data_IF_241245649832
#
_entry.id   IF_241245649832
#
_cell.length_a   1.000
_cell.length_b   1.000
_cell.length_c   1.000
_cell.angle_alpha   90.00
_cell.angle_beta   90.00
_cell.angle_gamma   90.00
#
_symmetry.space_group_name_H-M   'P 1'
#
loop_
_entity.id
_entity.type
_entity.pdbx_description
1 polymer ?
#
# COMPACT_ATOMS: atom_id res chain seq x y z
N UNK A 1 -7.71 -7.73 8.88
CA UNK A 1 -6.55 -6.74 9.13
C UNK A 1 -5.89 -6.82 7.87
N UNK A 2 -5.72 -5.13 7.48
CA UNK A 2 -4.93 -5.39 6.69
C UNK A 2 -3.58 -4.21 6.48
N UNK A 3 -2.54 -4.67 6.34
CA UNK A 3 -1.29 -3.64 6.80
C UNK A 3 -0.19 -3.38 5.63
N UNK A 4 0.68 -2.21 5.43
CA UNK A 4 1.53 -2.43 4.54
C UNK A 4 2.61 -1.68 5.41
N UNK A 5 4.20 -1.88 4.34
CA UNK A 5 5.21 -1.52 4.85
C UNK A 5 6.10 -0.67 3.98
N UNK A 6 6.77 0.30 3.74
CA UNK A 6 7.31 0.81 2.36
C UNK A 6 9.14 0.76 2.92
N UNK A 7 9.49 0.02 2.32
CA UNK A 7 10.94 0.77 2.30
C UNK A 7 11.79 0.80 0.82
N UNK A 8 11.95 2.32 1.64
CA UNK A 8 12.97 2.77 0.05
C UNK A 8 14.15 2.14 0.12
N UNK A 9 14.65 1.47 -1.01
CA UNK A 9 15.54 0.58 -1.20
C UNK A 9 16.69 1.30 -1.72
N UNK A 10 16.86 2.49 -2.41
CA UNK A 10 17.75 3.86 -2.44
C UNK A 10 18.51 3.91 -1.05
N UNK A 11 17.45 4.35 -0.09
CA UNK A 11 18.12 4.98 0.97
C UNK A 11 18.21 4.03 2.45
N UNK A 12 17.99 2.55 1.90
CA UNK A 12 17.87 1.58 2.92
C UNK A 12 17.06 1.97 4.27
N UNK A 13 15.85 2.66 3.87
CA UNK A 13 15.57 3.43 5.16
C UNK A 13 14.02 2.77 5.14
N UNK A 14 12.86 3.25 6.00
CA UNK A 14 11.35 3.16 5.69
C UNK A 14 11.31 4.70 4.91
N UNK A 15 10.14 4.05 4.11
CA UNK A 15 9.56 5.63 3.20
C UNK A 15 8.46 5.95 4.39
N UNK A 16 8.71 7.22 4.87
CA UNK A 16 7.76 7.78 5.74
C UNK A 16 6.24 9.03 5.08
N UNK A 17 5.09 9.22 5.51
CA UNK A 17 4.38 10.39 5.37
C UNK A 17 4.01 9.75 3.83
N UNK A 18 3.77 8.56 3.26
CA UNK A 18 3.49 7.85 1.80
C UNK A 18 2.22 8.39 2.06
N UNK A 19 1.16 9.07 1.09
CA UNK A 19 -0.09 8.59 1.30
C UNK A 19 -0.45 7.14 0.37
N UNK A 20 -1.80 6.06 1.18
CA UNK A 20 -1.87 4.95 0.48
C UNK A 20 -3.61 4.91 0.60
N UNK A 21 -3.87 4.75 -0.73
CA UNK A 21 -5.81 4.60 -0.50
C UNK A 21 -5.92 3.24 -0.41
N UNK A 22 -6.71 2.77 0.51
CA UNK A 22 -7.37 1.47 0.71
C UNK A 22 -8.98 1.44 -0.19
N UNK A 23 -9.08 0.55 -1.15
CA UNK A 23 -9.91 0.44 -1.69
C UNK A 23 -10.72 -0.94 -1.94
N UNK A 24 -12.09 -1.19 -1.88
CA UNK A 24 -12.50 -2.94 -2.33
C UNK A 24 -13.18 -2.61 -3.53
N UNK A 25 -13.26 -3.38 -3.99
CA UNK A 25 -14.30 -3.71 -5.30
C UNK A 25 -15.57 -4.25 -4.43
N UNK A 26 -16.89 -3.75 -4.86
CA UNK A 26 -18.28 -3.97 -4.89
C UNK A 26 -19.10 -3.78 -6.01
N UNK A 27 -19.01 -4.87 -6.49
CA UNK A 27 -19.46 -5.27 -7.84
C UNK A 27 -19.06 -4.30 -9.06
N UNK A 28 -17.90 -4.49 -9.07
CA UNK A 28 -17.19 -3.83 -10.49
C UNK A 28 -16.64 -2.40 -9.94
N UNK A 29 -17.28 -2.12 -9.22
CA UNK A 29 -16.68 -0.48 -8.68
C UNK A 29 -15.48 -0.59 -7.14
N UNK A 30 -14.59 0.18 -7.32
CA UNK A 30 -13.87 0.26 -5.95
C UNK A 30 -14.47 1.41 -5.38
N UNK A 31 -14.23 1.03 -3.90
CA UNK A 31 -14.89 2.09 -3.11
C UNK A 31 -13.94 2.24 -1.58
N UNK A 32 -13.68 3.28 -1.58
CA UNK A 32 -12.67 3.85 -0.72
C UNK A 32 -13.24 3.28 0.29
N UNK A 33 -12.24 2.57 1.46
CA UNK A 33 -12.38 2.48 2.88
C UNK A 33 -11.58 3.30 3.60
N UNK A 34 -10.31 3.58 3.40
CA UNK A 34 -9.71 4.25 4.17
C UNK A 34 -8.23 5.32 2.66
N UNK A 35 -7.99 6.50 3.96
CA UNK A 35 -6.46 7.01 3.15
C UNK A 35 -5.73 7.64 4.47
N UNK A 36 -4.56 6.80 4.57
CA UNK A 36 -3.63 6.93 5.65
C UNK A 36 -2.55 7.32 5.43
N UNK A 37 -1.39 7.67 5.77
CA UNK A 37 -0.03 7.71 5.53
C UNK A 37 0.75 7.12 6.41
N UNK A 38 2.53 6.91 5.75
CA UNK A 38 3.00 5.83 6.52
C UNK A 38 3.45 6.45 7.38
N UNK A 39 3.65 6.15 8.87
CA UNK A 39 4.65 6.57 10.20
C UNK A 39 5.82 6.55 9.34
N UNK A 40 6.81 7.16 10.98
CA UNK A 40 8.48 6.85 10.79
C UNK A 40 8.71 5.82 10.33
N UNK A 41 8.11 4.79 10.98
CA UNK A 41 8.84 3.39 10.27
C UNK A 41 8.29 2.65 8.86
N UNK A 42 7.36 3.47 8.19
CA UNK A 42 7.12 3.14 7.11
C UNK A 42 6.15 1.98 6.77
N UNK A 43 5.07 2.42 7.96
CA UNK A 43 3.98 1.54 8.23
C UNK A 43 2.68 2.09 8.27
N UNK A 44 1.62 1.40 7.69
CA UNK A 44 -0.15 1.70 8.10
C UNK A 44 -0.26 0.39 8.55
N UNK A 45 -1.47 0.43 9.24
CA UNK A 45 -2.29 -0.77 9.95
C UNK A 45 -3.48 -0.01 9.73
N UNK A 46 -4.32 -0.61 8.43
CA UNK A 46 -5.97 -0.15 8.33
C UNK A 46 -6.73 -0.68 9.19
N UNK A 47 -7.93 0.14 9.88
CA UNK A 47 -9.03 -0.27 10.38
C UNK A 47 -10.29 -0.59 9.65
N UNK A 48 -9.73 -1.25 9.30
CA UNK A 48 -11.50 -1.79 8.37
C UNK A 48 -12.26 -2.85 8.70
N UNK A 49 -13.63 -3.29 8.00
CA UNK A 49 -14.27 -4.49 8.65
C UNK A 49 -13.45 -5.59 7.91
N UNK A 50 -13.65 -6.78 8.84
CA UNK A 50 -13.10 -8.02 8.15
C UNK A 50 -13.80 -9.00 7.12
N UNK A 51 -14.09 -8.52 5.64
CA UNK A 51 -14.47 -8.75 4.86
C UNK A 51 -13.75 -9.88 4.01
N UNK A 52 -14.58 -10.66 3.33
CA UNK A 52 -13.25 -11.34 2.08
C UNK A 52 -14.16 -10.58 0.84
N UNK A 53 -13.16 -10.50 -0.27
CA UNK A 53 -13.42 -9.47 -1.13
C UNK A 53 -12.04 -9.13 -1.93
N UNK A 54 -12.01 -8.52 -3.01
CA UNK A 54 -11.15 -7.69 -3.88
C UNK A 54 -10.31 -6.66 -3.14
N UNK A 55 -8.98 -6.25 -2.67
CA UNK A 55 -8.95 -4.74 -2.63
C UNK A 55 -7.82 -4.85 -2.97
N UNK A 56 -7.64 -2.80 -3.66
CA UNK A 56 -6.60 -2.32 -3.53
C UNK A 56 -6.18 -1.20 -2.67
N UNK A 57 -4.71 -1.61 -2.85
CA UNK A 57 -3.95 -0.25 -1.98
C UNK A 57 -3.21 0.51 -3.26
N UNK A 58 -3.38 1.46 -3.42
CA UNK A 58 -2.68 2.64 -3.99
C UNK A 58 -1.57 3.39 -3.55
N UNK A 59 -0.18 3.25 -3.55
CA UNK A 59 0.91 3.99 -2.92
C UNK A 59 0.49 5.47 -3.59
N UNK A 60 0.58 6.40 -3.29
CA UNK A 60 1.02 8.02 -4.08
C UNK A 60 2.28 8.07 -3.98
N UNK A 61 2.82 7.21 -4.38
CA UNK A 61 4.53 7.32 -4.36
C UNK A 61 4.73 8.86 -5.43
N UNK A 62 4.11 9.78 -5.69
CA UNK A 62 4.42 10.98 -6.90
C UNK A 62 4.64 11.83 -5.67
N UNK A 63 3.75 11.83 -4.37
CA UNK A 63 3.66 12.73 -3.14
C UNK A 63 4.68 12.27 -2.26
N UNK A 64 5.63 11.29 -2.69
CA UNK A 64 6.74 11.12 -1.91
C UNK A 64 7.77 11.35 -2.46
N UNK A 65 8.10 10.92 -3.95
CA UNK A 65 9.13 11.56 -4.65
C UNK A 65 9.25 13.08 -4.81
N UNK A 66 7.79 13.87 -5.19
CA UNK A 66 7.79 14.97 -5.83
C UNK A 66 9.01 15.58 -6.47
N UNK A 67 9.62 16.70 -6.66
CA UNK A 67 10.48 16.75 -7.36
C UNK A 67 11.81 16.12 -7.76
N UNK A 68 11.95 15.03 -6.93
CA UNK A 68 12.86 13.82 -6.98
C UNK A 68 12.50 13.24 -8.19
N UNK A 69 13.56 12.67 -8.82
CA UNK A 69 13.19 12.25 -10.12
C UNK A 69 12.80 10.51 -10.36
N UNK A 70 11.83 10.40 -10.52
CA UNK A 70 11.01 8.88 -10.66
C UNK A 70 10.06 8.80 -12.02
N UNK A 71 10.06 7.27 -12.06
CA UNK A 71 10.11 6.77 -13.36
C UNK A 71 8.28 6.48 -13.48
N UNK A 72 8.23 5.83 -12.35
CA UNK A 72 6.47 5.26 -12.30
C UNK A 72 5.65 6.45 -11.65
N UNK A 73 4.34 6.34 -11.53
CA UNK A 73 3.53 7.07 -11.44
C UNK A 73 2.58 6.38 -9.74
N UNK A 74 1.48 6.74 -9.18
CA UNK A 74 1.25 5.67 -8.18
C UNK A 74 0.91 4.19 -8.23
N UNK A 75 1.10 3.63 -7.51
CA UNK A 75 1.55 1.62 -7.71
C UNK A 75 0.28 1.47 -7.39
N UNK A 76 -0.61 1.01 -7.85
CA UNK A 76 -1.75 0.31 -7.12
C UNK A 76 -1.38 -1.24 -7.55
N UNK A 77 -2.07 -2.25 -6.27
CA UNK A 77 -1.73 -3.56 -6.08
C UNK A 77 -3.24 -3.82 -5.76
N UNK A 78 -3.95 -4.75 -6.42
CA UNK A 78 -4.66 -5.31 -5.98
C UNK A 78 -4.10 -7.35 -4.94
N UNK A 79 -5.15 -6.97 -4.50
CA UNK A 79 -5.13 -7.96 -3.79
C UNK A 79 -6.50 -8.99 -3.39
N UNK A 80 -6.26 -10.39 -2.68
CA UNK A 80 -7.71 -11.16 -2.67
C UNK A 80 -7.66 -11.34 -0.96
N UNK A 81 -8.95 -11.16 -0.77
CA UNK A 81 -8.89 -11.68 1.18
C UNK A 81 -9.86 -12.98 0.98
N UNK A 82 -9.28 -13.43 1.15
CA UNK A 82 -10.34 -15.10 1.24
C UNK A 82 -11.02 -15.37 2.67
N UNK A 83 -9.84 -15.58 3.33
CA UNK A 83 -9.76 -15.77 5.01
C UNK A 83 -9.76 -14.62 5.75
N UNK A 84 -10.91 -14.05 6.28
CA UNK A 84 -11.21 -12.82 7.31
C UNK A 84 -10.32 -13.08 8.88
N UNK A 85 -10.04 -14.15 8.89
CA UNK A 85 -9.23 -14.63 10.31
C UNK A 85 -7.71 -14.22 10.21
N UNK A 86 -6.92 -14.00 8.86
CA UNK A 86 -5.69 -13.95 8.59
C UNK A 86 -5.77 -12.35 8.61
N UNK A 87 -4.50 -12.19 8.85
CA UNK A 87 -3.80 -10.64 8.39
C UNK A 87 -3.55 -11.20 7.39
N UNK A 88 -3.36 -9.94 6.25
CA UNK A 88 -3.31 -9.56 5.14
C UNK A 88 -1.98 -8.28 5.13
N UNK A 89 -0.64 -8.46 4.74
CA UNK A 89 0.38 -7.20 4.94
C UNK A 89 0.98 -7.27 3.53
N UNK A 90 1.37 -6.69 3.19
CA UNK A 90 1.62 -5.94 1.84
C UNK A 90 2.58 -5.11 1.64
N UNK A 91 3.78 -5.54 1.82
CA UNK A 91 5.18 -4.90 1.75
C UNK A 91 5.23 -4.30 0.35
N UNK A 92 5.79 -3.28 0.55
CA UNK A 92 6.71 -2.52 -1.30
C UNK A 92 7.91 -2.24 -0.71
N UNK A 93 8.77 -3.05 -1.77
CA UNK A 93 10.26 -2.29 -1.76
C UNK A 93 9.93 -1.43 -2.65
N UNK A 94 10.61 -0.35 -2.83
CA UNK A 94 10.56 1.30 -3.33
C UNK A 94 12.18 1.89 -4.00
N UNK A 95 11.84 2.11 -5.49
CA UNK A 95 12.86 2.54 -5.91
C UNK A 95 12.34 3.69 -6.87
N UNK A 96 13.40 4.51 -7.27
CA UNK A 96 12.49 5.79 -8.12
C UNK A 96 12.32 4.73 -9.53
N UNK A 97 12.44 3.68 -10.03
CA UNK A 97 12.53 3.23 -10.83
C UNK A 97 11.93 2.22 -11.23
N UNK A 98 11.65 1.47 -9.73
CA UNK A 98 10.93 0.10 -9.69
C UNK A 98 10.67 0.10 -8.72
N UNK A 99 9.17 -1.16 -8.33
CA UNK A 99 8.97 -1.89 -6.91
C UNK A 99 8.78 -3.16 -7.52
N UNK A 100 8.52 -3.61 -5.99
CA UNK A 100 7.96 -5.03 -5.73
C UNK A 100 7.16 -4.96 -4.61
N UNK A 101 6.67 -6.16 -4.19
CA UNK A 101 5.61 -6.26 -3.47
C UNK A 101 5.60 -7.61 -3.59
N UNK A 102 4.81 -8.07 -2.72
CA UNK A 102 4.95 -9.53 -1.94
C UNK A 102 3.85 -9.69 -0.75
N UNK A 103 3.43 -11.01 -0.65
CA UNK A 103 2.41 -11.10 0.58
C UNK A 103 3.22 -11.76 1.96
N UNK A 104 3.66 -10.34 2.74
CA UNK A 104 4.25 -10.63 4.20
C UNK A 104 3.69 -11.37 5.55
N UNK A 105 4.01 -12.00 6.30
CA UNK A 105 3.87 -12.71 7.48
C UNK A 105 3.26 -12.07 8.19
#
# INVERSE_FOLDING_TARGET
>A
MISTHILDTTKGLPASNVPVLLEKNNQGEWQKLALDKTNTDGRIVFDCPREAGDYRLTFHIEDYYKNDEHFFLNVPISFRVKDTNRKYHVPLLLNPYGHSTYRGS
#
